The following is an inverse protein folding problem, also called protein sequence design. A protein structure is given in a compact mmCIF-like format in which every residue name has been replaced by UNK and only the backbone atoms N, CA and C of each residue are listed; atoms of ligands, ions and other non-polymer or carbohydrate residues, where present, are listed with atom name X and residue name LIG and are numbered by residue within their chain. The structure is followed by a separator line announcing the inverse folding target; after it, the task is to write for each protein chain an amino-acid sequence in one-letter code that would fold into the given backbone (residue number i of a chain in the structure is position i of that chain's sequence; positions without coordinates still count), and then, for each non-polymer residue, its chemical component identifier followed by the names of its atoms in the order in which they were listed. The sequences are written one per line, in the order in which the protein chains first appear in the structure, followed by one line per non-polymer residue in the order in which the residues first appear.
data_IF_344530403207
#
_entry.id   IF_344530403207
#
_cell.length_a   1.000
_cell.length_b   1.000
_cell.length_c   1.000
_cell.angle_alpha   90.00
_cell.angle_beta   90.00
_cell.angle_gamma   90.00
#
_symmetry.space_group_name_H-M   'P 1'
#
loop_
_entity.id
_entity.type
_entity.pdbx_description
1 polymer ?
#
# COMPACT_ATOMS: atom_id res chain seq x y z
N UNK A 1 -17.54 14.13 -6.02
CA UNK A 1 -16.34 14.67 -6.71
C UNK A 1 -14.66 13.95 -6.16
N UNK A 2 -13.50 13.82 -6.23
CA UNK A 2 -12.66 13.21 -6.13
C UNK A 2 -12.06 13.68 -5.02
N UNK A 3 -12.08 15.24 -4.98
CA UNK A 3 -11.89 16.44 -4.38
C UNK A 3 -12.38 17.01 -3.81
N UNK A 4 -11.50 17.27 -2.30
CA UNK A 4 -13.51 18.24 -1.43
C UNK A 4 -11.84 19.24 -0.71
N UNK A 5 -12.73 19.78 0.25
CA UNK A 5 -11.96 21.56 0.42
C UNK A 5 -10.53 21.30 1.16
N UNK A 6 -10.63 19.96 2.03
CA UNK A 6 -9.32 19.17 2.71
C UNK A 6 -7.96 19.09 1.33
N UNK A 7 -8.38 18.88 0.41
CA UNK A 7 -7.54 18.61 -0.34
C UNK A 7 -6.80 19.85 -1.36
N UNK A 8 -5.60 19.49 -1.08
CA UNK A 8 -4.33 20.62 -1.39
C UNK A 8 -3.65 20.27 -3.15
N UNK A 9 -3.10 20.79 -3.88
CA UNK A 9 -2.46 21.09 -4.95
C UNK A 9 -1.40 21.27 -4.67
N UNK A 10 -0.23 20.35 -4.54
CA UNK A 10 1.10 20.34 -4.31
C UNK A 10 2.17 20.55 -5.66
N UNK A 11 3.30 21.59 -5.78
CA UNK A 11 4.00 21.91 -6.77
C UNK A 11 5.53 21.71 -6.04
N UNK A 12 6.09 20.90 -7.29
CA UNK A 12 7.64 20.67 -6.76
C UNK A 12 8.15 21.14 -8.29
N UNK A 13 9.79 21.39 -8.18
CA UNK A 13 10.93 21.77 -8.87
C UNK A 13 11.74 20.91 -9.63
N UNK A 14 11.41 19.70 -9.13
CA UNK A 14 11.84 18.69 -9.43
C UNK A 14 11.02 16.89 -9.36
N UNK A 15 11.22 16.09 -10.35
CA UNK A 15 10.56 14.34 -9.81
C UNK A 15 10.63 14.22 -8.80
N UNK A 16 11.55 13.70 -8.76
CA UNK A 16 12.36 13.05 -7.93
C UNK A 16 11.43 13.58 -6.05
N UNK A 17 11.61 15.14 -6.04
CA UNK A 17 10.54 15.36 -4.76
C UNK A 17 9.48 15.24 -5.04
N UNK A 18 8.79 15.49 -6.51
CA UNK A 18 7.59 15.14 -6.38
C UNK A 18 7.13 13.34 -6.01
N UNK A 19 7.66 12.25 -6.82
CA UNK A 19 7.47 11.11 -6.74
C UNK A 19 8.07 10.12 -5.00
N UNK A 20 8.57 11.06 -4.20
CA UNK A 20 8.98 10.35 -2.99
C UNK A 20 7.93 9.76 -2.68
N UNK A 21 8.23 8.54 -1.76
CA UNK A 21 7.12 7.44 -1.23
C UNK A 21 6.33 8.19 -0.18
N UNK A 22 6.96 9.19 0.53
CA UNK A 22 6.02 10.01 2.25
C UNK A 22 6.18 11.48 1.57
N UNK A 23 4.73 12.03 1.67
CA UNK A 23 5.02 13.73 1.90
C UNK A 23 5.21 14.28 3.27
N UNK A 24 6.12 14.77 3.47
CA UNK A 24 6.81 15.77 4.62
C UNK A 24 5.50 17.02 4.98
N UNK A 25 5.34 17.69 6.11
CA UNK A 25 4.46 18.68 6.48
C UNK A 25 5.63 19.83 6.08
N UNK A 26 6.71 19.88 5.85
CA UNK A 26 6.83 21.21 4.97
C UNK A 26 6.60 20.51 3.53
N UNK A 27 6.43 19.74 2.49
CA UNK A 27 6.22 19.53 1.65
C UNK A 27 4.63 19.96 1.16
N UNK A 28 4.08 19.43 2.64
CA UNK A 28 2.16 19.99 2.47
C UNK A 28 1.89 21.73 2.62
N UNK A 29 2.81 22.09 2.89
CA UNK A 29 2.96 23.75 3.59
C UNK A 29 2.93 24.44 2.08
N UNK A 30 2.61 24.21 0.86
CA UNK A 30 2.39 24.44 -0.78
C UNK A 30 1.19 24.34 -1.12
N UNK A 31 0.96 25.88 -1.65
CA UNK A 31 -0.15 26.48 -1.97
C UNK A 31 -1.12 25.86 -2.13
N UNK A 32 -2.34 26.14 -1.51
CA UNK A 32 -3.65 26.20 -2.13
C UNK A 32 -3.71 26.85 -3.58
N UNK A 33 -3.59 26.26 -4.14
CA UNK A 33 -4.55 27.03 -5.49
C UNK A 33 -6.03 26.67 -5.78
N UNK A 34 -6.70 27.89 -6.23
CA UNK A 34 -8.07 27.92 -6.71
C UNK A 34 -7.82 27.38 -8.06
N UNK A 35 -8.70 26.97 -8.79
CA UNK A 35 -9.11 27.01 -10.07
C UNK A 35 -8.65 28.45 -11.16
N UNK A 36 -8.86 29.57 -10.32
CA UNK A 36 -8.99 30.83 -10.67
C UNK A 36 -6.94 31.14 -10.42
N UNK A 37 -6.71 30.37 -9.80
CA UNK A 37 -5.27 30.99 -9.49
C UNK A 37 -3.91 30.22 -10.49
N UNK A 38 -4.88 29.28 -11.34
CA UNK A 38 -4.04 28.15 -12.09
C UNK A 38 -3.82 29.22 -13.49
N UNK A 39 -4.94 30.43 -13.77
CA UNK A 39 -4.33 31.40 -14.84
C UNK A 39 -3.16 32.38 -14.88
N UNK A 40 -2.42 32.69 -14.17
CA UNK A 40 -1.99 33.63 -14.29
C UNK A 40 -0.14 33.05 -13.47
N UNK A 41 -0.05 31.85 -13.07
CA UNK A 41 1.34 31.24 -13.05
C UNK A 41 2.53 31.12 -13.78
N UNK A 42 3.30 32.12 -13.25
CA UNK A 42 4.63 31.81 -14.03
C UNK A 42 5.59 31.23 -13.10
N UNK A 43 5.12 29.68 -13.62
CA UNK A 43 5.56 28.53 -13.27
C UNK A 43 7.19 28.39 -13.95
N UNK A 44 8.54 27.86 -12.94
CA UNK A 44 9.35 27.51 -14.42
C UNK A 44 9.20 26.34 -15.19
N UNK A 45 10.06 26.60 -16.17
CA UNK A 45 10.04 25.74 -16.98
C UNK A 45 10.68 24.28 -16.18
N UNK A 46 9.95 23.04 -16.16
CA UNK A 46 10.03 21.78 -15.49
C UNK A 46 10.02 21.34 -13.84
N UNK A 47 8.69 21.95 -13.49
CA UNK A 47 7.33 21.82 -12.26
C UNK A 47 6.62 20.75 -13.05
N UNK A 48 6.42 20.23 -11.48
CA UNK A 48 6.05 18.74 -11.18
C UNK A 48 4.38 18.77 -10.00
N UNK A 49 3.58 18.43 -11.05
CA UNK A 49 2.22 18.56 -9.20
C UNK A 49 1.81 17.40 -9.22
N UNK A 50 1.15 17.67 -7.83
CA UNK A 50 0.29 15.93 -7.45
C UNK A 50 -1.07 16.97 -6.81
N UNK A 51 -1.81 15.79 -6.49
CA UNK A 51 -2.98 16.45 -5.45
C UNK A 51 -3.13 15.61 -4.21
N UNK A 52 -2.97 16.36 -3.20
CA UNK A 52 -2.63 15.32 -2.01
C UNK A 52 -4.15 15.85 -1.05
N UNK A 53 -4.05 14.87 0.04
CA UNK A 53 -4.79 15.37 1.58
C UNK A 53 -4.26 14.82 2.97
N UNK A 54 -3.85 16.27 3.67
CA UNK A 54 -2.70 15.12 4.51
C UNK A 54 -1.32 14.19 3.69
N UNK A 55 -0.92 13.66 4.13
CA UNK A 55 -0.09 12.55 3.70
C UNK A 55 -0.31 11.86 2.25
N UNK A 56 -2.00 11.94 1.93
CA UNK A 56 -2.45 10.61 1.14
C UNK A 56 -2.05 11.53 -0.34
N UNK A 57 -1.61 10.85 -1.35
CA UNK A 57 -1.42 11.42 -2.27
C UNK A 57 -3.10 10.58 -3.27
N UNK A 58 -3.15 11.57 -3.51
CA UNK A 58 -4.95 11.29 -4.16
C UNK A 58 -4.57 11.52 -5.98
N UNK A 59 -3.56 12.17 -6.90
CA UNK A 59 -3.38 12.23 -7.96
C UNK A 59 -1.80 11.75 -7.78
N UNK A 60 -1.36 10.92 -9.02
CA UNK A 60 0.14 10.90 -9.07
C UNK A 60 0.62 11.85 -9.73
N UNK A 61 2.27 12.24 -9.39
CA UNK A 61 3.19 13.17 -9.87
C UNK A 61 3.19 13.51 -11.39
N UNK A 62 2.51 14.45 -12.36
CA UNK A 62 2.47 14.86 -13.34
C UNK A 62 3.35 15.89 -13.60
N UNK A 63 4.54 15.92 -15.21
CA UNK A 63 5.05 17.12 -15.44
C UNK A 63 3.73 18.28 -15.93
N UNK A 64 4.20 19.58 -15.65
CA UNK A 64 3.80 20.84 -16.22
C UNK A 64 4.07 20.90 -17.65
N UNK A 65 3.11 20.67 -19.13
CA UNK A 65 3.12 21.11 -20.35
C UNK A 65 2.73 22.57 -20.61
N UNK A 66 3.30 23.13 -21.47
CA UNK A 66 3.17 24.27 -21.81
C UNK A 66 2.23 24.59 -22.71
N UNK A 67 1.07 25.01 -22.60
CA UNK A 67 -0.27 25.47 -23.23
C UNK A 67 -0.13 27.11 -23.67
N UNK A 68 0.45 27.78 -24.68
CA UNK A 68 0.82 29.07 -25.11
C UNK A 68 1.65 30.00 -23.60
N UNK A 69 0.67 30.25 -23.32
CA UNK A 69 1.72 31.16 -21.89
C UNK A 69 1.90 30.91 -20.92
N UNK A 70 0.86 29.70 -20.59
CA UNK A 70 0.49 28.98 -19.45
C UNK A 70 1.30 27.52 -18.85
N UNK A 71 1.19 27.04 -18.04
CA UNK A 71 1.28 25.34 -17.82
C UNK A 71 0.27 24.78 -16.86
N UNK A 72 0.38 23.81 -17.61
CA UNK A 72 -1.13 22.65 -17.83
C UNK A 72 -0.61 21.64 -17.03
N UNK A 73 -1.24 21.47 -15.97
CA UNK A 73 -0.82 19.76 -15.44
C UNK A 73 -2.29 18.60 -15.98
N UNK A 74 -1.68 17.57 -16.22
CA UNK A 74 -3.29 16.83 -16.88
C UNK A 74 -2.91 15.48 -15.22
N UNK A 75 -3.79 16.03 -14.67
CA UNK A 75 -3.70 15.29 -13.26
C UNK A 75 -4.73 14.15 -13.65
N UNK A 76 -4.23 12.78 -13.66
CA UNK A 76 -5.29 11.66 -13.40
C UNK A 76 -5.14 11.41 -12.00
N UNK A 77 -6.47 10.64 -11.49
CA UNK A 77 -6.73 10.50 -10.26
C UNK A 77 -6.24 9.32 -10.03
N UNK A 78 -5.37 8.65 -9.10
CA UNK A 78 -5.38 7.80 -8.48
C UNK A 78 -6.09 7.21 -7.51
N UNK A 79 -7.48 7.75 -6.92
CA UNK A 79 -8.67 7.05 -6.51
C UNK A 79 -9.54 6.67 -7.19
N UNK A 80 -9.11 5.13 -7.35
CA UNK A 80 -10.23 4.74 -8.11
C UNK A 80 -11.40 4.02 -6.64
N UNK A 81 -12.42 4.32 -7.67
CA UNK A 81 -14.07 3.85 -6.92
C UNK A 81 -14.20 2.76 -6.70
N UNK A 82 -14.35 1.90 -5.56
CA UNK A 82 -14.79 1.01 -4.62
C UNK A 82 -13.54 0.65 -3.17
N UNK A 83 -14.81 0.10 -2.58
CA UNK A 83 -13.88 -0.66 -1.42
C UNK A 83 -12.48 -1.23 -2.14
N UNK A 84 -11.63 -0.85 -1.10
CA UNK A 84 -9.65 -1.28 -1.31
C UNK A 84 -9.84 -2.65 -0.42
N UNK A 85 -9.02 -3.45 -1.61
CA UNK A 85 -8.37 -4.45 -1.16
C UNK A 85 -6.80 -4.88 -0.18
N UNK A 86 -6.77 -4.86 0.55
CA UNK A 86 -5.58 -4.48 1.64
C UNK A 86 -4.48 -5.74 1.87
N UNK A 87 -3.56 -5.60 1.38
CA UNK A 87 -2.04 -6.81 1.88
C UNK A 87 -1.47 -6.26 2.87
N UNK A 88 -1.17 -7.20 3.40
CA UNK A 88 -0.09 -6.78 4.96
C UNK A 88 1.04 -7.89 5.26
N UNK A 89 2.19 -7.34 5.15
CA UNK A 89 3.39 -8.18 4.98
C UNK A 89 4.07 -8.02 6.10
N UNK A 90 3.90 -8.99 7.09
CA UNK A 90 5.23 -8.55 8.27
C UNK A 90 6.75 -8.91 8.09
N UNK A 91 7.77 -8.07 8.01
CA UNK A 91 8.75 -8.19 7.74
C UNK A 91 9.57 -9.32 9.11
N UNK A 92 9.01 -10.64 9.26
CA UNK A 92 8.96 -10.95 10.28
C UNK A 92 10.27 -12.18 9.93
N UNK A 93 11.29 -12.12 10.60
CA UNK A 93 12.37 -13.46 10.60
C UNK A 93 11.89 -14.76 10.26
N UNK A 94 11.02 -15.23 11.07
CA UNK A 94 10.07 -16.40 10.91
C UNK A 94 9.43 -16.44 9.62
N UNK A 95 9.35 -15.39 9.08
CA UNK A 95 8.66 -15.48 7.25
C UNK A 95 9.95 -15.75 6.38
N UNK A 96 11.17 -14.98 7.31
CA UNK A 96 12.82 -15.14 6.45
C UNK A 96 12.66 -16.59 6.34
N UNK A 97 12.60 -17.33 7.52
CA UNK A 97 13.06 -18.73 7.85
C UNK A 97 12.18 -20.14 6.85
N UNK A 98 11.03 -19.39 6.52
CA UNK A 98 9.79 -20.31 5.87
C UNK A 98 10.39 -20.07 4.23
N UNK A 99 10.63 -19.03 3.97
CA UNK A 99 11.38 -19.11 2.45
C UNK A 99 10.69 -17.58 2.04
N UNK A 100 11.58 -16.49 2.71
CA UNK A 100 10.89 -15.53 2.87
C UNK A 100 11.28 -14.68 1.30
N UNK A 101 12.27 -15.18 0.89
CA UNK A 101 12.61 -15.20 -0.87
C UNK A 101 11.58 -15.25 -1.70
N UNK A 102 10.96 -16.48 -1.61
CA UNK A 102 9.76 -16.90 -2.36
C UNK A 102 8.29 -16.29 -2.15
N UNK A 103 8.26 -16.03 -1.02
CA UNK A 103 7.08 -14.78 -0.58
C UNK A 103 7.70 -13.68 -1.41
N UNK A 104 8.15 -13.01 -1.40
CA UNK A 104 9.18 -11.58 -2.07
C UNK A 104 9.19 -11.80 -3.73
N UNK A 105 9.96 -13.01 -4.41
CA UNK A 105 9.48 -13.42 -5.81
C UNK A 105 8.03 -13.36 -6.28
N UNK A 106 7.03 -14.24 -5.36
CA UNK A 106 5.92 -14.50 -5.73
C UNK A 106 4.84 -13.21 -6.10
N UNK A 107 5.32 -11.97 -4.90
CA UNK A 107 4.54 -10.93 -4.71
C UNK A 107 4.54 -10.02 -5.80
N UNK A 108 5.98 -10.07 -6.26
CA UNK A 108 6.94 -9.18 -7.67
C UNK A 108 6.59 -9.73 -9.12
N UNK A 109 5.78 -10.91 -9.00
CA UNK A 109 5.49 -11.93 -9.91
C UNK A 109 4.39 -11.22 -10.04
N UNK A 110 3.52 -11.68 -9.14
CA UNK A 110 1.99 -11.21 -9.40
C UNK A 110 2.05 -9.61 -9.43
N UNK A 111 2.57 -8.64 -8.66
CA UNK A 111 2.22 -7.58 -8.62
C UNK A 111 2.87 -7.07 -10.85
N UNK A 112 3.77 -7.93 -11.27
CA UNK A 112 4.12 -7.90 -12.70
C UNK A 112 2.89 -7.75 -13.33
N UNK A 113 2.15 -9.49 -13.02
CA UNK A 113 1.01 -9.55 -13.73
C UNK A 113 0.02 -8.83 -13.95
N UNK A 114 -0.56 -8.21 -12.40
CA UNK A 114 -1.20 -6.82 -12.32
C UNK A 114 -0.77 -6.02 -13.06
N UNK A 115 0.45 -5.49 -13.82
CA UNK A 115 0.22 -4.20 -14.57
C UNK A 115 0.68 -4.58 -16.15
N UNK A 116 0.76 -6.05 -16.38
CA UNK A 116 0.58 -6.64 -17.93
C UNK A 116 -0.57 -6.13 -18.10
N UNK A 117 -1.73 -6.29 -16.86
CA UNK A 117 -3.59 -7.01 -16.99
C UNK A 117 -3.88 -5.25 -17.23
N UNK A 118 -2.85 -4.33 -17.27
CA UNK A 118 -3.54 -2.51 -17.00
C UNK A 118 -4.46 -2.33 -16.44
N UNK A 119 -4.88 -3.34 -15.18
CA UNK A 119 -6.10 -3.04 -14.36
C UNK A 119 -5.60 -2.27 -13.41
N UNK A 120 -6.73 -0.88 -13.55
CA UNK A 120 -6.13 0.02 -12.06
C UNK A 120 -7.28 -0.92 -10.90
N UNK A 121 -6.59 -1.38 -10.00
CA UNK A 121 -6.84 -2.27 -8.61
C UNK A 121 -7.21 -1.45 -7.60
N UNK A 122 -8.09 -1.22 -6.80
CA UNK A 122 -8.42 -0.48 -5.53
C UNK A 122 -7.41 -1.48 -4.70
N UNK A 123 -6.44 -1.43 -4.38
CA UNK A 123 -5.39 -2.36 -3.86
C UNK A 123 -4.36 -1.53 -2.71
N UNK A 124 -4.08 -1.61 -1.39
CA UNK A 124 -2.67 -1.18 -0.80
C UNK A 124 -2.13 -2.10 -0.54
N UNK A 125 -0.79 -2.14 -0.75
CA UNK A 125 0.11 -3.12 0.16
C UNK A 125 0.63 -2.29 1.09
N UNK A 126 0.55 -2.81 2.56
CA UNK A 126 0.99 -2.46 3.81
C UNK A 126 2.27 -3.16 4.31
N UNK A 127 3.28 -2.42 4.73
CA UNK A 127 4.63 -3.87 5.49
C UNK A 127 4.50 -3.47 6.94
N UNK A 128 4.47 -3.91 7.25
CA UNK A 128 4.90 -4.18 9.29
C UNK A 128 6.28 -4.26 9.53
N UNK A 129 7.11 -3.43 10.06
CA UNK A 129 8.50 -3.39 10.59
C UNK A 129 8.54 -3.60 11.83
N UNK A 130 9.86 -3.96 12.04
CA UNK A 130 9.91 -4.14 13.69
C UNK A 130 9.45 -3.04 14.56
N UNK A 131 9.04 -3.62 16.01
CA UNK A 131 8.17 -2.73 16.75
C UNK A 131 6.66 -1.96 16.58
N UNK A 132 6.07 -2.97 15.46
CA UNK A 132 4.74 -2.30 14.75
C UNK A 132 4.56 -1.18 14.18
N UNK A 133 5.67 -1.09 13.40
CA UNK A 133 5.80 0.32 12.58
C UNK A 133 5.09 0.15 11.00
N UNK A 134 3.54 0.31 10.87
CA UNK A 134 2.88 0.30 9.45
C UNK A 134 3.44 1.24 8.38
N UNK A 135 3.40 0.78 8.04
CA UNK A 135 3.73 1.58 6.25
C UNK A 135 3.10 1.22 4.90
N UNK A 136 2.33 1.66 4.76
CA UNK A 136 1.85 1.58 3.00
C UNK A 136 3.05 1.72 1.92
N UNK A 137 3.64 0.71 1.00
CA UNK A 137 4.51 1.31 0.46
C UNK A 137 4.37 1.07 -1.02
N UNK A 138 2.88 0.51 -1.62
CA UNK A 138 2.23 0.89 -2.82
C UNK A 138 1.01 0.95 -2.78
N UNK A 139 0.29 1.60 -3.94
CA UNK A 139 -1.30 1.39 -4.40
C UNK A 139 -1.04 0.83 -5.60
N UNK A 140 -2.69 0.24 -5.73
CA UNK A 140 -2.37 -0.73 -7.34
C UNK A 140 -2.62 0.52 -8.43
N UNK A 141 -3.06 1.38 -8.04
CA UNK A 141 -2.89 2.72 -8.60
C UNK A 141 -1.47 2.82 -9.80
N UNK A 142 -0.64 2.81 -8.47
CA UNK A 142 0.87 3.16 -9.19
C UNK A 142 1.77 2.35 -9.83
N UNK A 143 1.30 0.96 -9.85
CA UNK A 143 1.28 -0.18 -10.64
C UNK A 143 1.60 0.24 -12.21
N UNK A 144 0.80 0.96 -12.54
CA UNK A 144 1.00 1.32 -14.36
C UNK A 144 2.33 2.02 -14.32
N UNK A 145 2.65 2.78 -13.43
CA UNK A 145 3.87 3.65 -13.65
C UNK A 145 5.13 2.97 -12.81
N UNK A 146 5.44 2.26 -12.37
CA UNK A 146 6.38 1.64 -12.11
C UNK A 146 7.21 0.97 -13.12
N UNK A 147 8.51 0.96 -13.29
CA UNK A 147 9.42 0.13 -13.92
C UNK A 147 9.19 -0.81 -13.44
N UNK A 148 9.35 -1.97 -14.01
CA UNK A 148 9.51 -3.62 -13.57
C UNK A 148 11.08 -3.52 -13.01
N UNK A 149 12.05 -3.38 -13.97
CA UNK A 149 13.49 -3.06 -13.27
C UNK A 149 13.91 -1.90 -13.17
N UNK A 150 14.93 -1.45 -12.91
CA UNK A 150 15.38 0.37 -12.64
C UNK A 150 16.42 0.18 -13.98
N UNK A 151 15.70 1.34 -15.02
CA UNK A 151 16.21 1.72 -16.40
C UNK A 151 17.41 2.59 -16.04
N UNK A 152 17.26 3.33 -14.80
CA UNK A 152 18.07 4.12 -14.26
C UNK A 152 17.69 4.37 -12.42
N UNK A 153 19.46 4.71 -11.83
CA UNK A 153 19.24 4.65 -10.22
C UNK A 153 18.19 6.06 -9.82
N UNK A 154 18.08 6.55 -10.38
CA UNK A 154 17.14 7.53 -9.93
C UNK A 154 15.17 7.30 -9.75
N UNK A 155 14.94 6.49 -10.09
CA UNK A 155 13.82 5.82 -10.49
C UNK A 155 13.00 4.59 -9.51
N UNK A 156 12.22 4.57 -7.97
CA UNK A 156 12.33 3.28 -8.13
C UNK A 156 11.41 1.91 -8.79
N UNK A 157 12.20 1.39 -8.81
CA UNK A 157 11.26 0.18 -9.78
C UNK A 157 10.54 -0.86 -8.69
N UNK A 158 9.64 -1.64 -9.34
CA UNK A 158 8.80 -2.91 -8.69
C UNK A 158 9.67 -4.05 -7.82
N UNK A 159 10.75 -4.60 -8.53
CA UNK A 159 12.05 -5.04 -7.93
C UNK A 159 12.44 -4.26 -6.88
N UNK A 160 12.94 -2.68 -6.88
CA UNK A 160 13.56 -2.19 -5.82
C UNK A 160 12.75 -1.68 -4.54
N UNK A 161 11.35 -1.20 -4.74
CA UNK A 161 10.42 -0.96 -3.88
C UNK A 161 10.59 -2.36 -3.15
N UNK A 162 10.03 -3.14 -3.66
CA UNK A 162 9.59 -4.73 -2.96
C UNK A 162 10.50 -4.75 -2.18
N UNK A 163 12.44 -4.72 -2.89
CA UNK A 163 13.15 -5.40 -2.44
C UNK A 163 13.87 -4.38 -1.25
N UNK A 164 13.41 -3.09 -1.03
CA UNK A 164 13.81 -2.06 0.39
C UNK A 164 12.59 -2.14 1.14
N UNK A 165 10.95 -3.00 1.05
CA UNK A 165 10.00 -2.66 1.73
C UNK A 165 10.31 -4.16 2.07
N UNK A 166 10.55 -5.33 1.35
CA UNK A 166 10.34 -6.91 1.93
C UNK A 166 11.70 -7.51 2.49
N UNK A 167 12.56 -7.12 3.66
CA UNK A 167 13.83 -7.56 3.96
C UNK A 167 13.53 -8.73 4.78
N UNK A 168 12.36 -9.20 5.67
CA UNK A 168 12.48 -9.95 6.75
C UNK A 168 13.18 -9.90 7.43
N UNK A 169 13.83 -8.71 8.11
CA UNK A 169 14.41 -9.09 9.30
C UNK A 169 14.21 -8.37 10.96
N UNK A 170 12.85 -7.72 11.01
CA UNK A 170 12.37 -7.25 11.97
C UNK A 170 11.93 -8.61 12.97
N UNK A 171 11.31 -8.00 14.77
CA UNK A 171 11.17 -8.26 15.35
C UNK A 171 10.15 -7.78 16.22
N UNK A 172 9.37 -7.94 17.27
CA UNK A 172 8.43 -7.81 18.13
C UNK A 172 7.43 -7.36 17.41
N UNK A 173 6.79 -8.61 16.82
CA UNK A 173 5.29 -8.25 16.06
C UNK A 173 4.27 -8.53 16.66
N UNK A 174 3.01 -7.37 17.07
CA UNK A 174 1.76 -7.52 17.90
C UNK A 174 1.04 -7.96 16.47
N UNK A 175 0.36 -8.77 15.92
CA UNK A 175 -0.50 -8.90 14.92
C UNK A 175 -1.93 -7.93 14.96
N UNK A 176 -2.60 -8.52 15.90
CA UNK A 176 -3.60 -7.87 16.50
C UNK A 176 -3.76 -6.23 16.55
N UNK A 177 -2.76 -5.71 16.93
CA UNK A 177 -1.96 -4.61 17.05
C UNK A 177 -1.76 -3.65 15.53
N UNK A 178 -1.70 -4.44 14.62
CA UNK A 178 -0.64 -3.83 13.44
C UNK A 178 -1.64 -3.86 12.46
N UNK A 179 -3.15 -4.90 12.91
CA UNK A 179 -4.92 -4.97 12.10
C UNK A 179 -5.22 -3.30 12.81
N UNK A 180 -5.03 -3.37 13.69
CA UNK A 180 -6.31 -2.34 14.25
C UNK A 180 -5.40 -1.07 14.00
N UNK A 181 -3.96 -0.98 13.75
CA UNK A 181 -3.39 0.47 13.55
C UNK A 181 -3.69 0.77 11.66
N UNK A 182 -4.00 -0.67 11.23
CA UNK A 182 -4.40 -0.53 9.59
C UNK A 182 -6.16 0.00 9.39
N UNK A 183 -6.26 -0.75 10.51
CA UNK A 183 -8.14 -0.43 10.84
C UNK A 183 -8.03 1.28 10.26
N UNK A 184 -7.24 2.06 11.16
CA UNK A 184 -7.43 3.37 11.77
C UNK A 184 -6.80 4.16 10.06
N UNK A 185 -5.77 3.65 9.55
CA UNK A 185 -5.44 4.39 8.72
C UNK A 185 -6.31 4.35 7.30
N UNK A 186 -6.75 2.96 7.42
CA UNK A 186 -7.73 2.47 5.85
C UNK A 186 -8.99 3.07 6.08
N UNK A 187 -9.55 2.61 7.23
CA UNK A 187 -11.39 2.68 7.42
C UNK A 187 -11.95 4.05 6.55
N UNK A 188 -11.35 4.93 6.23
CA UNK A 188 -11.87 6.03 5.20
C UNK A 188 -12.28 5.97 3.79
N UNK A 189 -11.57 4.61 3.15
CA UNK A 189 -11.67 4.22 2.00
C UNK A 189 -12.75 3.34 2.26
N UNK A 190 -13.48 2.84 2.57
CA UNK A 190 -13.84 1.27 2.73
C UNK A 190 -13.04 0.24 2.43
N UNK A 191 -13.04 -1.10 3.27
CA UNK A 191 -12.51 -2.32 3.08
C UNK A 191 -13.08 -3.01 2.58
N UNK A 192 -12.80 -4.35 1.57
CA UNK A 192 -13.35 -5.35 1.09
C UNK A 192 -12.75 -6.31 1.48
N UNK A 193 -11.46 -6.59 1.18
CA UNK A 193 -11.10 -7.90 1.96
C UNK A 193 -9.46 -7.44 2.53
N UNK A 194 -9.06 -8.23 3.39
CA UNK A 194 -7.26 -7.92 3.82
C UNK A 194 -6.85 -9.35 4.03
N UNK A 195 -5.78 -9.49 3.49
CA UNK A 195 -4.95 -10.45 3.68
C UNK A 195 -3.84 -9.93 4.11
N UNK A 196 -3.37 -10.73 5.05
CA UNK A 196 -2.33 -10.88 6.08
C UNK A 196 -0.91 -11.81 5.68
N UNK A 197 -0.33 -11.78 5.61
CA UNK A 197 1.07 -12.48 6.46
C UNK A 197 1.99 -12.29 7.35
N UNK A 198 1.81 -13.06 8.05
CA UNK A 198 2.80 -13.19 8.62
C UNK A 198 3.36 -14.46 9.79
N UNK A 199 4.30 -14.68 10.98
CA UNK A 199 4.84 -15.55 11.23
C UNK A 199 3.79 -16.19 12.37
N UNK A 200 2.87 -15.27 13.26
CA UNK A 200 1.88 -15.48 14.04
C UNK A 200 2.62 -15.35 15.74
N UNK A 201 4.46 -15.21 15.51
CA UNK A 201 4.48 -14.63 16.97
C UNK A 201 3.94 -13.38 17.07
N UNK A 202 3.43 -13.37 18.40
CA UNK A 202 3.04 -12.55 19.27
C UNK A 202 1.62 -12.34 19.56
N UNK A 203 1.39 -13.64 19.02
CA UNK A 203 -0.12 -13.72 19.28
C UNK A 203 -0.65 -14.66 20.37
N UNK A 204 -1.12 -14.22 21.31
CA UNK A 204 -1.87 -14.87 22.72
C UNK A 204 -2.26 -16.16 22.71
N UNK A 205 -1.98 -17.23 23.43
CA UNK A 205 -2.73 -18.66 23.56
C UNK A 205 -4.18 -17.75 24.02
N UNK A 206 -4.53 -16.52 24.53
CA UNK A 206 -6.02 -16.24 24.83
C UNK A 206 -6.08 -14.80 24.61
N UNK A 207 -6.69 -14.88 23.65
CA UNK A 207 -7.40 -13.46 22.77
C UNK A 207 -7.93 -12.48 23.87
N UNK A 208 -7.53 -11.24 24.55
CA UNK A 208 -8.94 -10.68 24.93
C UNK A 208 -9.48 -10.07 24.28
N UNK A 209 -10.76 -9.89 24.20
CA UNK A 209 -12.17 -9.08 23.79
C UNK A 209 -11.66 -7.54 22.87
N UNK A 210 -11.08 -7.26 24.23
CA UNK A 210 -10.51 -5.73 23.83
C UNK A 210 -9.59 -5.34 22.33
N UNK A 211 -8.61 -6.87 22.08
CA UNK A 211 -7.68 -6.68 21.32
C UNK A 211 -8.06 -7.39 19.53
N UNK A 212 -9.74 -7.48 20.05
CA UNK A 212 -10.23 -8.24 18.06
C UNK A 212 -11.17 -7.29 18.38
N UNK A 213 -11.53 -5.77 18.40
CA UNK A 213 -12.51 -4.78 18.11
C UNK A 213 -12.61 -4.47 16.83
N UNK A 214 -11.14 -4.31 15.85
CA UNK A 214 -11.08 -4.04 14.53
C UNK A 214 -11.30 -5.33 13.88
N UNK A 215 -11.11 -6.37 14.19
CA UNK A 215 -11.27 -7.44 13.39
C UNK A 215 -13.16 -8.07 13.24
N UNK A 216 -13.38 -7.79 14.59
CA UNK A 216 -15.18 -7.90 14.55
C UNK A 216 -15.81 -6.93 13.74
N UNK A 217 -15.38 -5.54 14.11
CA UNK A 217 -16.02 -4.43 13.11
C UNK A 217 -15.95 -4.43 11.40
N UNK A 218 -14.68 -4.95 11.12
CA UNK A 218 -14.58 -5.71 9.79
C UNK A 218 -15.44 -6.70 9.16
N UNK A 219 -15.86 -7.42 10.43
CA UNK A 219 -16.43 -8.97 9.63
C UNK A 219 -18.09 -8.28 9.87
N UNK A 220 -18.24 -7.18 10.73
CA UNK A 220 -20.04 -7.01 10.46
C UNK A 220 -20.27 -6.07 9.38
N UNK A 221 -18.85 -5.55 9.22
CA UNK A 221 -19.10 -4.38 7.63
C UNK A 221 -18.94 -5.28 6.85
N UNK A 222 -18.94 -6.62 6.68
CA UNK A 222 -18.66 -8.07 5.24
C UNK A 222 -16.88 -8.03 4.60
N UNK A 223 -15.84 -7.35 5.38
CA UNK A 223 -14.77 -7.00 5.23
C UNK A 223 -14.11 -9.12 5.61
N UNK A 224 -13.28 -9.59 4.10
CA UNK A 224 -13.12 -10.90 4.88
C UNK A 224 -11.63 -10.55 4.60
N UNK A 225 -11.20 -11.25 5.97
CA UNK A 225 -10.04 -10.95 6.35
C UNK A 225 -9.13 -12.70 6.09
N UNK A 226 -8.30 -12.77 5.51
CA UNK A 226 -7.57 -13.82 5.26
C UNK A 226 -6.10 -13.76 6.09
N UNK A 227 -5.86 -14.67 6.85
CA UNK A 227 -4.16 -15.18 7.49
C UNK A 227 -3.45 -16.01 6.61
N UNK A 228 -2.59 -15.77 6.21
CA UNK A 228 -1.38 -16.67 5.95
C UNK A 228 -0.46 -16.80 6.71
N UNK A 229 0.07 -17.75 7.31
CA UNK A 229 1.27 -17.80 8.37
C UNK A 229 2.01 -18.99 8.47
N UNK A 230 2.80 -18.67 8.42
CA UNK A 230 4.20 -19.93 8.67
C UNK A 230 3.87 -20.53 10.48
N UNK A 231 3.14 -20.02 11.03
CA UNK A 231 2.74 -20.51 12.22
C UNK A 231 1.23 -21.19 12.94
N UNK A 232 0.75 -21.28 13.76
CA UNK A 232 -0.27 -22.09 14.34
C UNK A 232 -1.49 -21.52 13.69
N UNK A 233 -2.52 -21.86 12.53
CA UNK A 233 -3.78 -21.20 12.86
C UNK A 233 -4.51 -21.37 13.64
N UNK A 234 -4.37 -21.97 14.75
CA UNK A 234 -5.23 -22.54 16.14
C UNK A 234 -5.31 -21.02 16.72
N UNK A 235 -4.56 -20.41 16.86
CA UNK A 235 -4.07 -19.42 17.35
C UNK A 235 -5.23 -17.88 16.56
N UNK A 236 -5.23 -17.77 15.51
CA UNK A 236 -6.31 -17.33 14.71
C UNK A 236 -7.87 -17.64 14.97
N UNK A 237 -8.31 -18.65 14.99
CA UNK A 237 -9.55 -19.44 15.13
C UNK A 237 -10.46 -18.64 16.20
N UNK A 238 -10.39 -17.67 16.45
CA UNK A 238 -10.93 -16.99 17.57
C UNK A 238 -12.45 -16.19 16.79
N UNK A 239 -13.51 -16.91 17.59
CA UNK A 239 -14.62 -16.31 17.11
C UNK A 239 -14.81 -16.58 15.37
N UNK A 240 -13.85 -17.53 14.99
CA UNK A 240 -14.22 -17.27 13.48
C UNK A 240 -14.05 -15.95 12.52
N UNK A 241 -13.02 -15.18 13.31
CA UNK A 241 -13.02 -13.61 13.06
C UNK A 241 -12.31 -14.13 11.44
N UNK A 242 -11.00 -14.40 11.00
CA UNK A 242 -10.26 -14.46 10.01
C UNK A 242 -10.98 -16.51 9.88
N UNK A 243 -10.14 -16.06 8.33
CA UNK A 243 -9.83 -17.23 7.81
C UNK A 243 -8.28 -17.79 7.45
N UNK A 244 -7.98 -18.21 8.49
CA UNK A 244 -6.09 -18.78 8.10
C UNK A 244 -6.08 -19.93 7.39
N UNK A 245 -5.04 -19.59 6.79
CA UNK A 245 -4.40 -20.42 6.18
C UNK A 245 -2.97 -20.66 6.79
N UNK A 246 -2.70 -21.93 6.98
CA UNK A 246 -0.86 -22.52 6.97
C UNK A 246 -0.06 -22.54 5.67
N UNK A 247 0.99 -21.78 5.49
CA UNK A 247 2.18 -21.48 4.57
C UNK A 247 2.51 -23.41 4.63
N UNK A 248 2.54 -23.71 3.16
CA UNK A 248 3.29 -25.18 3.08
C UNK A 248 4.56 -24.99 3.42
N UNK A 249 4.83 -26.29 3.76
CA UNK A 249 6.03 -26.43 4.65
C UNK A 249 7.26 -26.38 3.73
N UNK A 250 6.92 -26.74 2.26
CA UNK A 250 8.17 -26.55 0.76
C UNK A 250 7.14 -25.09 0.06
N UNK A 251 7.31 -23.69 0.61
CA UNK A 251 6.83 -22.66 0.20
C UNK A 251 7.64 -22.03 -1.45
N UNK A 252 6.89 -22.11 -2.35
CA UNK A 252 7.47 -21.56 -3.87
C UNK A 252 6.81 -20.26 -4.28
N UNK A 253 7.59 -20.00 -5.02
CA UNK A 253 6.78 -18.60 -5.65
C UNK A 253 5.98 -18.80 -6.62
N UNK A 254 5.53 -20.17 -7.17
CA UNK A 254 4.23 -19.92 -7.78
C UNK A 254 2.95 -20.53 -7.11
N UNK A 255 3.52 -20.91 -5.38
CA UNK A 255 2.26 -20.84 -4.80
C UNK A 255 2.05 -19.57 -4.37
N UNK A 256 2.50 -19.04 -4.16
CA UNK A 256 2.78 -17.43 -3.58
C UNK A 256 2.28 -16.61 -4.56
N UNK A 257 2.13 -16.49 -5.53
CA UNK A 257 1.97 -16.34 -6.82
C UNK A 257 0.36 -16.38 -7.28
N UNK A 258 0.27 -17.82 -7.21
CA UNK A 258 -1.20 -18.68 -7.58
C UNK A 258 -2.06 -18.31 -6.28
N UNK A 259 -1.90 -18.01 -4.92
CA UNK A 259 -2.19 -17.81 -3.73
C UNK A 259 -3.05 -16.31 -4.06
N UNK A 260 -1.64 -15.37 -4.42
CA UNK A 260 -2.17 -14.06 -4.24
C UNK A 260 -3.42 -13.63 -5.26
N UNK A 261 -2.97 -14.75 -6.90
CA UNK A 261 -4.40 -14.81 -7.64
C UNK A 261 -5.79 -15.14 -7.32
N UNK A 262 -5.95 -16.17 -6.46
CA UNK A 262 -6.61 -16.85 -5.88
C UNK A 262 -7.08 -15.62 -5.09
N UNK A 263 -7.09 -14.56 -4.22
CA UNK A 263 -7.00 -13.72 -3.01
C UNK A 263 -8.16 -12.66 -4.07
N UNK A 264 -7.42 -12.29 -4.74
CA UNK A 264 -8.07 -11.34 -5.94
C UNK A 264 -9.30 -11.35 -6.21
N UNK A 265 -9.99 -12.82 -6.72
CA UNK A 265 -11.43 -12.98 -7.39
C UNK A 265 -12.38 -13.00 -5.92
#
# INVERSE_FOLDING_TARGET
MPYDSSSKFVLFFNREACERSSLTEADLNFYLYTAAMMNDIQAPENVYALVAKGDKRLTACVPGQKDGERIVFQMHSNVVAGKRLVMVVENSQGLSAAGGKHIKRGIMRWLQELKELERSLPLSLFVVRGGNDVQEFLRGEDLSRLPFESQNDALPSLVGLVSEYLNFIGQGFQPLHNLAHIGQKTMQDGVKKVLYLTDSYGIPDTIDDSQVGTLLGWKLDGVEVTVLTNGDCAKWDYKHLVNCEQLPQILTETFMKNRLKNWLN
#
